data_IF_235866470503
#
_entry.id   IF_235866470503
#
_cell.length_a   1.000
_cell.length_b   1.000
_cell.length_c   1.000
_cell.angle_alpha   90.00
_cell.angle_beta   90.00
_cell.angle_gamma   90.00
#
_symmetry.space_group_name_H-M   'P 1'
#
loop_
_entity.id
_entity.type
_entity.pdbx_description
1 polymer ?
#
# COMPACT_ATOMS: atom_id res chain seq x y z
N UNK A 1 -8.89 -2.25 12.88
CA UNK A 1 -10.81 -1.66 12.35
C UNK A 1 -9.94 -0.05 12.09
N UNK A 2 -10.34 0.14 10.74
CA UNK A 2 -10.35 1.28 9.66
C UNK A 2 -11.82 2.19 10.22
N UNK A 3 -11.61 3.80 10.67
CA UNK A 3 -12.24 4.17 11.04
C UNK A 3 -13.10 5.01 9.84
N UNK A 4 -13.37 4.50 8.63
CA UNK A 4 -13.95 4.74 7.52
C UNK A 4 -14.98 6.43 7.37
N UNK A 5 -15.68 5.80 8.37
CA UNK A 5 -16.81 7.52 8.35
C UNK A 5 -16.05 8.38 8.46
N UNK A 6 -15.19 8.48 9.86
CA UNK A 6 -14.71 9.64 10.45
C UNK A 6 -13.72 9.91 8.92
N UNK A 7 -12.77 9.03 8.30
CA UNK A 7 -12.11 9.36 7.18
C UNK A 7 -12.54 10.36 6.23
N UNK A 8 -13.88 9.42 5.33
CA UNK A 8 -14.91 9.77 4.23
C UNK A 8 -15.41 11.33 4.33
N UNK A 9 -15.98 11.29 6.15
CA UNK A 9 -16.16 13.09 6.62
C UNK A 9 -15.14 14.02 6.27
N UNK A 10 -13.89 13.29 6.73
CA UNK A 10 -12.77 14.71 6.50
C UNK A 10 -12.39 14.70 4.97
N UNK A 11 -12.25 13.99 4.35
CA UNK A 11 -12.11 14.15 2.39
C UNK A 11 -13.01 15.03 2.16
N UNK A 12 -14.43 14.92 2.61
CA UNK A 12 -15.73 15.77 2.31
C UNK A 12 -15.83 16.78 2.57
N UNK A 13 -14.78 17.14 3.23
CA UNK A 13 -14.76 18.38 3.58
C UNK A 13 -13.21 18.74 3.45
N UNK A 14 -12.72 18.86 1.90
CA UNK A 14 -11.36 19.14 1.28
C UNK A 14 -9.98 18.91 2.59
N UNK A 15 -10.04 18.00 3.04
CA UNK A 15 -8.72 17.67 3.99
C UNK A 15 -8.29 16.66 3.19
N UNK A 16 -6.84 16.57 3.62
CA UNK A 16 -5.75 15.60 3.34
C UNK A 16 -5.93 15.01 4.90
N UNK A 17 -6.20 13.25 4.89
CA UNK A 17 -6.14 13.00 5.70
C UNK A 17 -4.52 12.02 5.94
N UNK A 18 -4.17 12.04 6.98
CA UNK A 18 -2.76 11.49 7.83
C UNK A 18 -3.11 10.38 8.38
N UNK A 19 -2.62 8.79 7.78
CA UNK A 19 -3.01 8.02 8.79
C UNK A 19 -1.71 7.55 9.53
N UNK A 20 -1.49 7.04 10.45
CA UNK A 20 -0.54 6.39 10.92
C UNK A 20 -0.21 5.07 10.76
N UNK A 21 0.79 4.15 10.89
CA UNK A 21 0.93 2.99 10.57
C UNK A 21 0.54 2.12 12.33
N UNK A 22 -0.16 2.79 13.32
CA UNK A 22 -0.50 1.96 14.26
C UNK A 22 -1.28 1.65 14.58
N UNK A 23 -1.45 0.61 14.79
CA UNK A 23 -2.98 -0.28 15.19
C UNK A 23 -3.26 -0.34 16.73
N UNK A 24 -4.63 -0.90 16.96
CA UNK A 24 -4.74 -1.21 18.55
C UNK A 24 -5.44 -2.51 18.37
N UNK A 25 -5.38 -3.01 19.45
CA UNK A 25 -6.02 -4.75 19.58
C UNK A 25 -7.36 -4.14 20.52
N UNK A 26 -8.07 -5.22 20.65
CA UNK A 26 -9.31 -5.18 21.35
C UNK A 26 -8.53 -5.20 22.70
N UNK A 27 -7.85 -5.46 22.97
CA UNK A 27 -7.21 -4.90 24.84
C UNK A 27 -6.49 -3.91 24.87
N UNK A 28 -6.67 -3.00 23.93
CA UNK A 28 -6.06 -1.29 24.14
C UNK A 28 -4.44 -1.38 23.65
N UNK A 29 -4.07 -2.56 23.38
CA UNK A 29 -2.36 -2.87 23.09
C UNK A 29 -2.07 -2.09 21.60
N UNK A 30 -0.96 -1.39 21.62
CA UNK A 30 -0.14 -0.12 20.82
C UNK A 30 0.71 -1.57 20.11
N UNK A 31 0.14 -1.52 18.56
CA UNK A 31 0.41 -2.83 17.35
C UNK A 31 1.63 -1.58 16.25
N UNK A 32 2.77 -2.28 16.22
CA UNK A 32 3.22 -1.40 15.19
C UNK A 32 3.04 -2.32 14.00
N UNK A 33 2.50 -2.06 12.42
CA UNK A 33 2.00 -2.72 11.62
C UNK A 33 2.81 -2.24 10.38
N UNK A 34 2.78 -3.15 9.51
CA UNK A 34 3.43 -3.11 8.73
C UNK A 34 2.67 -1.47 7.39
N UNK A 35 3.09 0.08 7.03
CA UNK A 35 3.14 0.67 6.31
C UNK A 35 2.05 0.04 5.25
N UNK A 36 2.76 -1.02 4.45
CA UNK A 36 1.82 -1.19 3.06
C UNK A 36 0.67 -1.59 3.36
N UNK A 37 0.83 -2.48 4.74
CA UNK A 37 -0.64 -3.51 4.40
C UNK A 37 -1.41 -2.64 5.14
N UNK A 38 -1.18 -1.76 5.98
CA UNK A 38 -2.10 -0.49 6.32
C UNK A 38 -2.76 0.53 5.39
N UNK A 39 -1.44 1.15 4.27
CA UNK A 39 -2.46 1.79 3.10
C UNK A 39 -3.12 0.99 2.33
N UNK A 40 -2.95 -0.09 1.89
CA UNK A 40 -3.92 -0.80 0.72
C UNK A 40 -5.33 -1.41 1.71
N UNK A 41 -5.16 -2.29 3.12
CA UNK A 41 -5.97 -1.76 3.68
C UNK A 41 -7.10 -0.50 3.70
N UNK A 42 -6.82 0.96 4.08
CA UNK A 42 -7.04 2.04 4.10
C UNK A 42 -7.81 2.24 2.80
N UNK A 43 -6.79 2.00 1.39
CA UNK A 43 -7.10 2.33 0.18
C UNK A 43 -8.61 1.61 -0.38
N UNK A 44 -8.73 0.02 0.09
CA UNK A 44 -9.94 -0.76 -0.07
C UNK A 44 -11.03 -0.17 0.73
N UNK A 45 -10.55 0.52 1.78
CA UNK A 45 -11.85 0.65 3.08
C UNK A 45 -12.78 1.85 2.61
N UNK A 46 -11.67 3.30 2.06
CA UNK A 46 -12.76 3.96 0.92
C UNK A 46 -12.85 4.53 0.11
N UNK A 47 -12.37 2.70 -0.83
CA UNK A 47 -12.90 2.27 -2.17
C UNK A 47 -12.00 3.38 -2.99
N UNK A 48 -10.98 3.72 -2.09
CA UNK A 48 -9.74 4.47 -3.55
C UNK A 48 -9.65 4.06 -4.92
N UNK A 49 -9.77 4.78 -6.15
CA UNK A 49 -9.70 4.68 -7.32
C UNK A 49 -7.96 4.17 -7.58
N UNK A 50 -7.09 4.45 -6.19
CA UNK A 50 -5.65 4.35 -6.63
C UNK A 50 -4.72 4.44 -5.47
N UNK A 51 -3.73 3.43 -5.88
CA UNK A 51 -2.71 3.56 -4.17
C UNK A 51 -1.67 3.73 -4.97
N UNK A 52 -0.76 4.59 -4.42
CA UNK A 52 0.31 5.29 -5.27
C UNK A 52 1.54 4.90 -3.93
N UNK A 53 2.41 3.81 -4.17
CA UNK A 53 3.50 3.89 -3.52
C UNK A 53 4.85 4.88 -4.08
N UNK A 54 5.38 5.11 -2.64
CA UNK A 54 6.32 6.14 -2.79
C UNK A 54 7.80 5.30 -2.00
N UNK A 55 8.79 4.60 -3.59
CA UNK A 55 9.60 3.68 -2.79
C UNK A 55 10.52 4.51 -3.35
N UNK A 56 11.51 3.37 -2.73
CA UNK A 56 13.36 4.34 -2.95
C UNK A 56 13.86 3.22 -4.06
N UNK A 57 14.36 3.32 -5.38
CA UNK A 57 14.47 2.96 -6.68
C UNK A 57 13.18 2.52 -7.42
N UNK A 58 13.82 2.16 -8.36
CA UNK A 58 12.97 1.55 -9.94
C UNK A 58 12.94 -0.21 -9.76
N UNK A 59 11.92 -0.04 -10.33
CA UNK A 59 11.61 -1.44 -11.00
C UNK A 59 12.19 -1.50 -12.28
N UNK A 60 13.05 -2.73 -12.27
CA UNK A 60 13.98 -2.68 -13.88
C UNK A 60 13.82 -4.10 -14.49
N UNK A 61 13.69 -3.91 -15.89
CA UNK A 61 13.84 -5.81 -16.51
C UNK A 61 15.26 -6.20 -16.74
N UNK A 62 15.08 -7.17 -17.10
CA UNK A 62 16.35 -7.87 -17.45
C UNK A 62 17.60 -7.40 -17.81
N UNK A 63 17.63 -6.17 -19.08
CA UNK A 63 17.95 -5.03 -19.05
C UNK A 63 18.46 -4.47 -18.45
N UNK A 64 18.10 -3.79 -17.49
CA UNK A 64 17.96 -2.57 -16.55
C UNK A 64 17.75 -1.39 -16.91
N UNK A 65 16.67 -1.71 -17.72
CA UNK A 65 15.13 -0.33 -18.72
C UNK A 65 14.37 -0.88 -17.00
N UNK A 66 13.75 0.40 -17.02
CA UNK A 66 12.91 0.67 -15.84
C UNK A 66 11.51 0.03 -16.71
N UNK A 67 10.97 -0.66 -15.73
CA UNK A 67 9.29 -0.83 -16.51
C UNK A 67 8.44 -0.11 -15.86
N UNK A 68 8.06 1.00 -16.78
CA UNK A 68 6.27 1.84 -16.79
C UNK A 68 5.62 1.41 -16.36
N UNK A 69 5.23 0.04 -16.77
CA UNK A 69 3.61 -0.69 -16.69
C UNK A 69 3.85 -2.07 -16.68
N UNK A 70 2.94 -2.63 -15.44
CA UNK A 70 3.45 -4.21 -15.71
C UNK A 70 1.78 -4.51 -14.80
N UNK A 71 1.58 -5.89 -15.43
CA UNK A 71 0.21 -6.35 -15.37
C UNK A 71 0.58 -7.33 -13.91
N UNK A 72 -0.48 -7.99 -13.71
CA UNK A 72 -0.17 -9.09 -12.45
C UNK A 72 0.11 -9.87 -12.61
N UNK A 73 -0.02 -10.43 -13.90
CA UNK A 73 0.92 -11.86 -14.35
C UNK A 73 2.40 -11.53 -14.54
N UNK A 74 2.82 -10.37 -14.90
CA UNK A 74 4.53 -9.73 -15.06
C UNK A 74 4.63 -9.79 -13.39
N UNK A 75 3.99 -9.05 -12.95
CA UNK A 75 4.61 -9.06 -11.18
C UNK A 75 4.75 -10.43 -10.82
N UNK A 76 3.74 -11.61 -11.00
CA UNK A 76 4.20 -12.37 -10.24
C UNK A 76 5.29 -13.63 -10.80
N UNK A 77 5.14 -13.42 -12.07
CA UNK A 77 6.73 -14.30 -12.60
C UNK A 77 7.78 -13.35 -12.03
N UNK A 78 7.96 -12.45 -12.17
CA UNK A 78 9.19 -11.25 -11.65
C UNK A 78 9.44 -11.80 -10.29
N UNK A 79 8.25 -11.39 -9.52
CA UNK A 79 8.76 -12.11 -8.34
C UNK A 79 9.58 -13.49 -7.56
N UNK A 80 8.69 -14.40 -8.59
CA UNK A 80 9.44 -15.99 -8.32
C UNK A 80 10.94 -16.11 -9.11
N UNK A 81 10.77 -14.63 -10.51
CA UNK A 81 12.12 -15.19 -10.63
C UNK A 81 13.27 -14.63 -9.86
N UNK A 82 13.09 -13.56 -9.02
CA UNK A 82 13.92 -12.93 -8.45
C UNK A 82 14.36 -13.83 -7.01
N UNK A 83 13.37 -14.72 -6.54
CA UNK A 83 13.07 -15.44 -5.58
C UNK A 83 14.15 -16.69 -5.54
N UNK A 84 14.08 -17.10 -7.02
CA UNK A 84 15.00 -18.15 -7.64
C UNK A 84 16.42 -18.06 -7.65
N UNK A 85 16.73 -16.63 -7.44
CA UNK A 85 18.64 -15.62 -8.31
C UNK A 85 18.62 -15.86 -6.69
N UNK A 86 17.83 -15.53 -5.44
CA UNK A 86 18.13 -15.15 -4.22
C UNK A 86 18.41 -16.50 -3.32
#
# INVERSE_FOLDING_TARGET
KIDVSRIKERLDSDSIVVVSNMGYSSSGEVLNCNTYEVATACALAIEADKLICIVDGQIFDEHGRVIPFMSLEEADMLIRKRAKQS
#
